data_IF_570715780603
#
_entry.id   IF_570715780603
#
_cell.length_a   1.000
_cell.length_b   1.000
_cell.length_c   1.000
_cell.angle_alpha   90.00
_cell.angle_beta   90.00
_cell.angle_gamma   90.00
#
_symmetry.space_group_name_H-M   'P 1'
#
loop_
_entity.id
_entity.type
_entity.pdbx_description
1 polymer ?
#
# COMPACT_ATOMS: atom_id res chain seq x y z
N UNK A 1 -2.58 -14.98 10.15
CA UNK A 1 -3.39 -14.45 8.67
C UNK A 1 -4.08 -13.52 9.26
N UNK A 2 -4.07 -12.47 8.20
CA UNK A 2 -5.54 -10.98 8.43
C UNK A 2 -4.48 -9.84 8.32
N UNK A 3 -3.29 -9.71 7.81
CA UNK A 3 -3.04 -8.29 7.82
C UNK A 3 -2.09 -8.56 6.14
N UNK A 4 -2.53 -7.38 5.00
CA UNK A 4 -2.50 -7.39 3.80
C UNK A 4 -1.32 -5.99 3.61
N UNK A 5 0.25 -6.15 4.27
CA UNK A 5 0.74 -5.43 3.39
C UNK A 5 1.10 -5.03 2.01
N UNK A 6 0.53 -3.60 1.57
CA UNK A 6 0.54 -3.48 -0.02
C UNK A 6 1.41 -2.34 -0.29
N UNK A 7 2.21 -2.05 -0.66
CA UNK A 7 3.43 -0.47 -0.81
C UNK A 7 2.79 -0.20 -2.36
N UNK A 8 3.45 1.04 -2.23
CA UNK A 8 2.73 2.14 -3.38
C UNK A 8 3.60 1.89 -4.68
N UNK A 9 3.11 1.80 -5.88
CA UNK A 9 4.27 1.43 -7.08
C UNK A 9 4.16 3.22 -7.40
N UNK A 10 3.57 4.29 -6.95
CA UNK A 10 3.99 5.50 -7.28
C UNK A 10 5.40 5.59 -6.25
N UNK A 11 5.15 5.65 -5.29
CA UNK A 11 6.63 5.60 -4.12
C UNK A 11 7.51 4.36 -4.68
N UNK A 12 7.33 3.54 -5.21
CA UNK A 12 8.80 2.87 -5.09
C UNK A 12 9.09 3.32 -6.29
N UNK A 13 8.94 3.97 -7.26
CA UNK A 13 9.01 4.39 -8.37
C UNK A 13 9.88 5.59 -7.98
N UNK A 14 9.27 6.43 -7.16
CA UNK A 14 9.97 7.85 -6.20
C UNK A 14 11.27 7.78 -5.75
N UNK A 15 11.11 6.18 -4.86
CA UNK A 15 12.36 6.21 -4.52
C UNK A 15 13.80 5.15 -4.92
N UNK A 16 13.26 4.49 -6.41
CA UNK A 16 13.71 3.08 -7.43
C UNK A 16 13.83 1.91 -6.33
N UNK A 17 12.77 1.65 -6.19
CA UNK A 17 12.68 0.48 -4.92
C UNK A 17 12.06 -0.44 -6.07
N UNK A 18 12.50 -1.75 -6.46
CA UNK A 18 11.89 -2.38 -7.53
C UNK A 18 11.36 -3.72 -6.27
N UNK A 19 10.10 -4.51 -7.19
CA UNK A 19 9.04 -5.65 -6.28
C UNK A 19 10.43 -6.83 -5.68
N UNK A 20 11.34 -6.89 -6.12
CA UNK A 20 11.91 -7.64 -5.74
C UNK A 20 13.23 -7.20 -4.43
N UNK A 21 12.93 -6.15 -4.04
CA UNK A 21 13.22 -5.64 -2.89
C UNK A 21 12.37 -5.49 -1.95
N UNK A 22 11.39 -6.22 -2.06
CA UNK A 22 9.75 -5.80 -1.17
C UNK A 22 10.30 -7.39 -0.22
N UNK A 23 9.82 -7.04 0.68
CA UNK A 23 9.74 -8.93 1.37
C UNK A 23 9.01 -9.55 0.87
N UNK A 24 8.87 -10.96 0.63
CA UNK A 24 8.16 -11.80 0.01
C UNK A 24 6.39 -12.05 0.14
N UNK A 25 5.98 -11.39 1.44
CA UNK A 25 4.39 -11.35 1.63
C UNK A 25 4.06 -10.27 1.26
N UNK A 26 5.13 -8.98 0.85
CA UNK A 26 4.24 -7.71 0.51
C UNK A 26 3.86 -7.58 -1.17
N UNK A 27 2.51 -7.08 -1.38
CA UNK A 27 1.78 -7.04 -2.33
C UNK A 27 2.43 -5.59 -3.00
N UNK A 28 1.85 -5.31 -3.72
CA UNK A 28 1.89 -4.00 -4.64
C UNK A 28 0.31 -3.47 -5.11
N UNK A 29 -0.06 -1.81 -5.33
CA UNK A 29 -1.23 -1.00 -5.66
C UNK A 29 0.17 -0.13 -6.24
N UNK A 30 -0.99 0.46 -7.59
CA UNK A 30 -1.21 1.36 -8.22
C UNK A 30 -0.85 2.37 -7.46
N UNK A 31 -1.57 2.65 -6.54
CA UNK A 31 -1.69 4.70 -5.87
C UNK A 31 -1.73 3.87 -3.83
N UNK A 32 -1.21 4.03 -3.34
CA UNK A 32 -1.24 3.96 -1.90
C UNK A 32 -2.89 4.77 -1.69
N UNK A 33 -2.51 6.36 -2.11
CA UNK A 33 -3.79 7.32 -1.48
C UNK A 33 -5.11 6.91 -1.91
N UNK A 34 -5.39 6.23 -3.52
CA UNK A 34 -6.73 5.52 -3.90
C UNK A 34 -7.40 4.84 -3.57
N UNK A 35 -6.22 4.04 -3.15
CA UNK A 35 -5.79 1.94 -2.29
C UNK A 35 -6.94 2.53 -1.03
N UNK A 36 -6.19 3.64 -0.51
CA UNK A 36 -7.02 3.99 0.77
C UNK A 36 -8.54 4.70 0.45
N UNK A 37 -9.07 5.82 -0.56
CA UNK A 37 -9.98 5.94 -0.83
C UNK A 37 -11.06 4.72 -1.12
N UNK A 38 -10.46 3.78 -2.09
CA UNK A 38 -11.49 2.77 -2.78
C UNK A 38 -11.56 2.12 -1.27
N UNK A 39 -11.10 1.29 -0.50
CA UNK A 39 -10.86 1.03 0.73
C UNK A 39 -12.19 1.55 1.72
N UNK A 40 -12.14 2.52 2.02
CA UNK A 40 -12.72 3.70 2.53
C UNK A 40 -14.32 3.63 1.74
N UNK A 41 -14.28 3.84 0.62
CA UNK A 41 -15.80 4.01 0.15
C UNK A 41 -16.40 2.40 0.33
N UNK A 42 -15.55 1.19 0.12
CA UNK A 42 -16.32 0.13 0.27
C UNK A 42 -16.65 0.04 1.94
N UNK A 43 -16.37 0.98 2.77
CA UNK A 43 -16.74 0.74 4.40
C UNK A 43 -15.85 0.60 5.33
N UNK A 44 -14.57 0.27 4.96
CA UNK A 44 -13.83 0.26 5.88
C UNK A 44 -12.87 1.37 6.78
N UNK A 45 -12.96 1.27 7.83
CA UNK A 45 -12.18 2.33 8.88
C UNK A 45 -10.80 2.05 8.84
N UNK A 46 -10.26 4.10 8.54
CA UNK A 46 -8.99 4.24 7.95
C UNK A 46 -8.32 4.42 9.47
N UNK A 47 -6.98 4.75 9.56
CA UNK A 47 -6.34 5.01 10.71
C UNK A 47 -5.07 5.35 10.04
N UNK A 48 -4.27 6.47 10.41
CA UNK A 48 -3.41 7.23 9.85
C UNK A 48 -2.73 6.81 11.10
N UNK A 49 -1.29 5.79 11.27
CA UNK A 49 -0.52 5.84 12.36
C UNK A 49 0.72 6.87 12.03
N UNK A 50 0.98 8.11 12.24
CA UNK A 50 2.40 8.22 12.18
C UNK A 50 2.24 9.81 11.81
N UNK A 51 3.21 10.60 11.80
CA UNK A 51 3.36 12.44 11.26
C UNK A 51 3.60 12.59 10.01
#
# INVERSE_FOLDING_TARGET
DGVVFSACENMMKKKNVTKEQLLPFATTTDSGIAEVIRKQEAGWSYIKSGI
#
